data_IF_297071880589
#
_entry.id   IF_297071880589
#
_cell.length_a   1.000
_cell.length_b   1.000
_cell.length_c   1.000
_cell.angle_alpha   90.00
_cell.angle_beta   90.00
_cell.angle_gamma   90.00
#
_symmetry.space_group_name_H-M   'P 1'
#
loop_
_entity.id
_entity.type
_entity.pdbx_description
1 polymer ?
#
# COMPACT_ATOMS: atom_id res chain seq x y z
N UNK A 1 -3.16 24.81 31.73
CA UNK A 1 -3.25 23.49 30.88
C UNK A 1 -3.77 23.16 29.59
N UNK A 2 -3.84 23.99 28.61
CA UNK A 2 -4.81 23.57 27.32
C UNK A 2 -4.38 24.13 26.44
N UNK A 3 -3.02 24.63 25.76
CA UNK A 3 -1.98 24.65 24.63
C UNK A 3 -1.17 23.61 24.62
N UNK A 4 -1.05 22.59 25.23
CA UNK A 4 0.07 21.11 24.98
C UNK A 4 -1.14 20.62 24.51
N UNK A 5 -2.06 20.34 24.65
CA UNK A 5 -3.47 19.51 24.40
C UNK A 5 -3.93 19.87 22.79
N UNK A 6 -3.95 21.53 22.50
CA UNK A 6 -4.16 21.94 21.21
C UNK A 6 -2.92 21.47 20.51
N UNK A 7 -1.85 21.65 21.19
CA UNK A 7 -0.31 21.85 20.01
C UNK A 7 -0.18 20.32 19.47
N UNK A 8 -0.57 19.55 20.50
CA UNK A 8 -0.61 17.97 20.06
C UNK A 8 -1.66 17.47 19.01
N UNK A 9 -2.99 18.10 19.34
CA UNK A 9 -3.98 18.00 18.08
C UNK A 9 -3.51 18.27 16.62
N UNK A 10 -3.18 19.85 16.71
CA UNK A 10 -2.42 20.70 15.05
C UNK A 10 -1.27 19.43 14.72
N UNK A 11 -0.62 18.99 15.42
CA UNK A 11 0.80 17.68 14.69
C UNK A 11 -0.12 16.59 14.41
N UNK A 12 -0.93 16.39 14.87
CA UNK A 12 -1.95 14.85 14.71
C UNK A 12 -2.56 15.04 13.07
N UNK A 13 -3.16 16.04 13.36
CA UNK A 13 -4.16 16.62 11.96
C UNK A 13 -3.38 17.08 10.43
N UNK A 14 -1.70 17.55 11.26
CA UNK A 14 -1.06 17.91 9.87
C UNK A 14 -0.72 16.25 9.40
N UNK A 15 -0.26 15.43 10.45
CA UNK A 15 0.39 14.25 9.97
C UNK A 15 -0.48 13.59 9.30
N UNK A 16 -2.29 13.34 9.63
CA UNK A 16 -3.13 12.96 9.12
C UNK A 16 -3.57 13.11 7.38
N UNK A 17 -3.08 14.46 7.52
CA UNK A 17 -3.64 15.34 6.18
C UNK A 17 -2.60 14.87 4.86
N UNK A 18 -1.05 15.10 5.71
CA UNK A 18 0.09 14.57 4.42
C UNK A 18 0.22 13.03 4.39
N UNK A 19 -0.80 12.35 4.92
CA UNK A 19 -0.88 10.68 5.09
C UNK A 19 -1.83 10.46 4.33
N UNK A 20 -2.60 11.35 3.91
CA UNK A 20 -3.98 11.06 2.52
C UNK A 20 -3.21 11.71 1.18
N UNK A 21 -1.90 12.19 1.33
CA UNK A 21 -1.36 12.59 -0.44
C UNK A 21 -2.66 12.90 -1.29
N UNK A 22 -3.28 14.33 -0.59
CA UNK A 22 -4.76 14.35 -1.63
C UNK A 22 -3.93 16.11 -2.01
N UNK A 23 -4.93 16.54 -3.27
CA UNK A 23 -4.01 17.87 -4.30
C UNK A 23 -4.55 18.66 -2.98
N UNK A 24 -3.80 19.93 -3.15
CA UNK A 24 -4.10 21.39 -1.97
C UNK A 24 -5.80 21.64 -1.67
N UNK A 25 -6.21 21.78 -3.03
CA UNK A 25 -8.00 22.24 -2.98
C UNK A 25 -8.55 21.00 -2.09
N UNK A 26 -8.66 19.30 -2.17
CA UNK A 26 -9.33 18.89 -1.60
C UNK A 26 -8.88 19.23 0.23
N UNK A 27 -7.39 19.16 0.31
CA UNK A 27 -7.10 19.50 1.75
C UNK A 27 -7.75 20.26 2.26
N UNK A 28 -7.77 21.58 1.85
CA UNK A 28 -8.17 22.77 1.88
C UNK A 28 -9.90 22.49 2.56
N UNK A 29 -10.36 21.59 1.88
CA UNK A 29 -12.16 20.88 1.68
C UNK A 29 -12.37 20.37 3.63
N UNK A 30 -11.11 19.58 3.53
CA UNK A 30 -11.16 18.68 4.80
C UNK A 30 -10.79 19.88 5.97
N UNK A 31 -9.54 20.50 5.46
CA UNK A 31 -9.52 21.77 6.77
C UNK A 31 -10.80 22.50 7.23
N UNK A 32 -11.75 22.42 6.52
CA UNK A 32 -12.95 23.41 6.94
C UNK A 32 -14.15 22.45 7.47
N UNK A 33 -13.99 21.24 7.84
CA UNK A 33 -15.08 20.14 8.39
C UNK A 33 -14.88 21.09 9.80
N UNK A 34 -16.22 20.70 10.27
CA UNK A 34 -16.20 20.88 11.84
C UNK A 34 -15.38 20.20 12.53
N UNK A 35 -15.28 20.70 13.71
CA UNK A 35 -13.83 20.44 14.53
C UNK A 35 -14.54 18.75 14.96
N UNK A 36 -15.84 18.40 14.82
CA UNK A 36 -16.21 16.76 15.49
C UNK A 36 -16.33 15.82 14.21
N UNK A 37 -15.95 16.62 13.24
CA UNK A 37 -15.66 15.23 12.00
C UNK A 37 -14.74 14.86 11.38
N UNK A 38 -13.61 16.46 12.29
CA UNK A 38 -11.85 16.00 11.92
C UNK A 38 -11.61 15.46 12.64
N UNK A 39 -12.47 15.40 14.40
CA UNK A 39 -12.21 14.44 15.48
C UNK A 39 -12.48 13.33 15.46
N UNK A 40 -13.71 12.80 14.45
CA UNK A 40 -14.04 11.27 13.73
C UNK A 40 -12.89 10.65 13.14
N UNK A 41 -12.18 11.91 11.92
CA UNK A 41 -11.02 11.28 11.10
C UNK A 41 -9.99 11.16 11.84
N UNK A 42 -9.51 11.76 12.62
CA UNK A 42 -8.29 11.40 13.49
C UNK A 42 -8.65 9.92 13.94
N UNK A 43 -9.72 9.62 14.56
CA UNK A 43 -10.29 8.26 15.53
C UNK A 43 -10.47 7.29 14.52
N UNK A 44 -10.62 7.68 13.19
CA UNK A 44 -10.62 6.30 12.31
C UNK A 44 -9.35 6.26 11.49
N UNK A 45 -8.73 7.03 11.38
CA UNK A 45 -6.86 7.52 10.93
C UNK A 45 -6.45 6.51 11.85
N UNK A 46 -6.20 6.54 13.27
CA UNK A 46 -5.37 6.22 14.21
C UNK A 46 -5.89 4.16 14.40
N UNK A 47 -7.28 3.85 14.46
CA UNK A 47 -7.44 2.56 14.33
C UNK A 47 -7.17 1.71 12.93
N UNK A 48 -6.65 2.38 11.41
CA UNK A 48 -6.29 1.75 10.37
C UNK A 48 -4.92 1.37 10.16
N UNK A 49 -4.86 0.22 10.88
CA UNK A 49 -3.33 -0.32 10.64
C UNK A 49 -3.67 -1.44 9.49
N UNK A 50 -2.48 -1.52 8.83
CA UNK A 50 -2.43 -1.80 7.88
C UNK A 50 -2.87 -3.77 7.83
N UNK A 51 -3.33 -4.51 6.79
CA UNK A 51 -3.46 -5.54 6.95
C UNK A 51 -2.08 -6.42 7.14
N UNK A 52 -1.25 -6.21 6.47
CA UNK A 52 0.39 -6.48 6.07
C UNK A 52 1.05 -5.73 5.99
N UNK A 53 2.63 -5.65 6.57
CA UNK A 53 3.49 -4.57 6.16
C UNK A 53 4.25 -4.82 4.63
N UNK A 54 4.47 -3.75 4.17
CA UNK A 54 5.30 -3.43 2.49
C UNK A 54 6.25 -4.54 2.84
N UNK A 55 7.06 -4.61 3.55
CA UNK A 55 7.91 -6.03 3.31
C UNK A 55 7.18 -7.32 3.13
N UNK A 56 6.81 -7.60 4.17
CA UNK A 56 5.46 -8.84 3.70
C UNK A 56 5.33 -9.30 2.46
N UNK A 57 4.44 -8.15 1.56
CA UNK A 57 4.17 -7.66 0.39
C UNK A 57 5.55 -8.28 -0.68
N UNK A 58 6.51 -7.29 -0.38
CA UNK A 58 7.64 -7.02 -1.64
C UNK A 58 8.37 -9.05 -1.77
N UNK A 59 8.62 -9.44 -0.07
CA UNK A 59 9.09 -10.80 0.09
C UNK A 59 8.12 -12.07 -0.97
N UNK A 60 6.77 -11.73 -0.49
CA UNK A 60 5.39 -12.83 -0.90
C UNK A 60 6.17 -12.52 -2.87
N UNK A 61 6.40 -10.80 -3.41
CA UNK A 61 6.36 -10.49 -4.76
C UNK A 61 7.77 -11.38 -5.11
N UNK A 62 8.85 -10.93 -4.34
CA UNK A 62 10.12 -11.68 -4.72
C UNK A 62 10.16 -13.34 -5.14
N UNK A 63 8.96 -13.82 -3.87
CA UNK A 63 9.09 -15.29 -4.24
C UNK A 63 8.13 -15.87 -5.04
N UNK A 64 7.64 -14.99 -6.20
CA UNK A 64 6.39 -15.54 -7.01
C UNK A 64 7.18 -16.25 -8.39
N UNK A 65 6.66 -17.19 -8.49
CA UNK A 65 7.50 -18.09 -9.75
C UNK A 65 6.48 -18.16 -10.48
N UNK A 66 7.73 -17.54 -12.01
CA UNK A 66 7.03 -17.34 -13.30
C UNK A 66 7.35 -19.17 -13.88
N UNK A 67 5.81 -19.74 -14.24
CA UNK A 67 5.84 -21.30 -14.48
C UNK A 67 6.77 -21.82 -16.03
N UNK A 68 7.81 -22.08 -16.04
CA UNK A 68 8.29 -23.15 -17.01
C UNK A 68 8.53 -24.45 -16.53
N UNK A 69 7.40 -25.16 -16.60
CA UNK A 69 7.47 -26.92 -16.71
C UNK A 69 7.39 -27.52 -17.37
N UNK A 70 8.14 -27.82 -18.76
CA UNK A 70 8.03 -28.95 -19.90
C UNK A 70 7.81 -30.27 -19.59
N UNK A 71 7.66 -30.59 -18.13
CA UNK A 71 8.14 -32.04 -17.80
C UNK A 71 6.97 -32.59 -16.76
N UNK A 72 5.79 -31.36 -16.58
CA UNK A 72 4.92 -32.12 -15.13
C UNK A 72 3.18 -32.32 -16.23
N UNK A 73 2.95 -32.95 -16.49
CA UNK A 73 1.40 -33.14 -16.29
C UNK A 73 0.23 -32.30 -16.12
N UNK A 74 0.80 -31.76 -14.93
CA UNK A 74 -0.38 -30.44 -14.06
C UNK A 74 0.67 -29.44 -13.69
N UNK A 75 0.70 -28.37 -14.32
CA UNK A 75 1.65 -27.61 -13.92
C UNK A 75 0.05 -26.41 -14.15
N UNK A 76 0.49 -25.23 -13.05
CA UNK A 76 -0.54 -23.91 -13.73
C UNK A 76 -2.02 -23.47 -13.55
N UNK A 77 -2.40 -24.09 -12.45
CA UNK A 77 -3.79 -22.89 -12.26
C UNK A 77 -3.26 -22.45 -10.59
N UNK A 78 -2.75 -23.61 -9.50
CA UNK A 78 -2.26 -21.96 -8.30
C UNK A 78 -1.24 -21.37 -8.23
N UNK A 79 -0.55 -21.33 -9.32
CA UNK A 79 1.11 -20.54 -8.99
C UNK A 79 0.27 -19.27 -9.71
N UNK A 80 -0.56 -19.42 -10.77
CA UNK A 80 -1.14 -18.05 -11.70
C UNK A 80 -2.28 -17.18 -10.40
N UNK A 81 -2.86 -17.86 -10.35
CA UNK A 81 -3.70 -17.56 -8.95
C UNK A 81 -3.39 -17.10 -7.51
N UNK A 82 -2.23 -17.50 -7.45
CA UNK A 82 -1.69 -17.11 -6.19
C UNK A 82 -0.88 -15.81 -6.83
N UNK A 83 -0.13 -15.56 -7.73
CA UNK A 83 0.32 -14.68 -8.02
C UNK A 83 -0.66 -13.19 -8.15
N UNK A 84 -2.13 -13.84 -8.89
CA UNK A 84 -3.03 -12.63 -9.41
C UNK A 84 -3.39 -11.74 -7.52
N UNK A 85 -3.79 -13.28 -6.47
CA UNK A 85 -4.15 -12.57 -5.13
C UNK A 85 -2.99 -12.02 -4.63
N UNK A 86 -1.65 -12.61 -4.55
CA UNK A 86 -0.44 -10.95 -3.93
C UNK A 86 -0.43 -10.08 -4.72
N UNK A 87 -0.78 -9.86 -5.96
CA UNK A 87 -0.58 -8.48 -6.90
C UNK A 87 -1.95 -7.58 -6.40
N UNK A 88 -2.89 -8.45 -6.27
CA UNK A 88 -4.17 -7.58 -5.98
C UNK A 88 -4.03 -7.44 -4.95
N UNK A 89 -3.65 -7.68 -3.25
CA UNK A 89 -3.18 -7.52 -2.35
C UNK A 89 -2.78 -6.36 -2.33
N UNK A 90 -1.48 -6.37 -3.16
CA UNK A 90 -0.57 -5.81 -3.47
C UNK A 90 -0.63 -4.01 -3.72
N UNK A 91 -1.76 -4.12 -4.85
CA UNK A 91 -2.23 -2.92 -5.26
C UNK A 91 -2.82 -1.92 -4.37
N UNK A 92 -4.22 -2.75 -4.15
CA UNK A 92 -5.40 -2.56 -2.93
C UNK A 92 -4.06 -1.35 -1.73
N UNK A 93 -3.22 -2.38 -1.22
CA UNK A 93 -2.32 -1.62 0.15
C UNK A 93 -2.18 -0.51 -0.72
N UNK A 94 -1.19 -0.24 -1.93
CA UNK A 94 -0.48 0.89 -2.30
C UNK A 94 -1.63 1.87 -2.36
N UNK A 95 -2.60 1.83 -2.42
CA UNK A 95 -3.54 2.91 -2.91
C UNK A 95 -4.34 2.85 -1.89
N UNK A 96 -4.69 2.68 -0.89
CA UNK A 96 -5.77 2.68 -0.02
C UNK A 96 -4.70 2.66 1.31
N UNK A 97 -3.81 2.47 1.95
CA UNK A 97 -2.81 2.84 2.89
C UNK A 97 -2.22 4.13 2.63
N UNK A 98 -1.70 4.58 3.86
CA UNK A 98 -1.20 5.64 3.99
C UNK A 98 -0.06 6.02 3.11
N UNK A 99 0.41 6.98 2.68
CA UNK A 99 1.51 7.38 1.47
C UNK A 99 3.35 6.92 2.26
N UNK A 100 3.47 6.89 3.74
CA UNK A 100 4.18 6.27 4.65
C UNK A 100 5.10 4.59 3.94
N UNK A 101 3.19 3.93 3.91
CA UNK A 101 3.22 2.87 3.50
C UNK A 101 3.81 2.17 2.40
N UNK A 102 3.55 3.30 1.03
CA UNK A 102 3.77 3.39 -0.08
C UNK A 102 5.83 4.10 -0.04
N UNK A 103 6.24 4.72 0.37
CA UNK A 103 7.54 4.70 0.82
C UNK A 103 7.97 3.65 1.37
N UNK A 104 7.69 3.04 2.54
CA UNK A 104 8.23 1.30 3.50
C UNK A 104 8.30 0.67 1.76
N UNK A 105 7.59 0.18 1.14
CA UNK A 105 7.15 -0.40 -0.05
C UNK A 105 8.77 0.10 -0.66
N UNK A 106 8.81 0.98 -1.58
CA UNK A 106 9.70 1.61 -2.04
C UNK A 106 11.42 0.81 -1.63
N UNK A 107 11.17 1.36 -0.54
CA UNK A 107 12.32 1.47 0.74
C UNK A 107 12.60 -0.45 0.49
N UNK A 108 11.77 -0.88 0.17
CA UNK A 108 12.15 -2.60 0.24
C UNK A 108 12.64 -3.44 -1.18
N UNK A 109 12.91 -2.33 -2.23
CA UNK A 109 12.91 -2.73 -3.18
C UNK A 109 11.56 -2.93 -4.04
N UNK A 110 10.67 -2.48 -3.78
CA UNK A 110 9.03 -2.93 -3.74
C UNK A 110 8.84 -3.02 -5.50
N UNK A 111 9.43 -1.83 -5.92
CA UNK A 111 9.44 -1.32 -7.68
C UNK A 111 10.02 -2.48 -8.60
N UNK A 112 11.51 -2.14 -7.86
CA UNK A 112 11.95 -3.53 -8.66
C UNK A 112 11.61 -4.99 -8.60
N UNK A 113 10.98 -5.25 -7.59
CA UNK A 113 10.29 -7.03 -7.49
C UNK A 113 9.13 -7.18 -8.20
N UNK A 114 8.16 -5.68 -8.89
CA UNK A 114 7.44 -6.09 -9.59
C UNK A 114 8.03 -5.92 -10.79
N UNK A 115 8.79 -4.92 -11.31
CA UNK A 115 9.30 -5.23 -12.78
C UNK A 115 10.06 -5.97 -13.16
N UNK A 116 10.87 -7.08 -12.20
CA UNK A 116 11.69 -8.02 -12.13
C UNK A 116 10.31 -9.37 -12.36
N UNK A 117 9.10 -9.52 -11.58
CA UNK A 117 8.03 -10.30 -11.74
C UNK A 117 7.75 -10.03 -13.17
N UNK A 118 6.93 -8.98 -13.62
CA UNK A 118 6.16 -8.69 -14.87
C UNK A 118 7.77 -8.99 -15.99
N UNK A 119 8.80 -8.61 -15.72
CA UNK A 119 9.74 -9.29 -17.07
C UNK A 119 9.67 -10.49 -16.96
N UNK A 120 10.10 -11.38 -16.06
CA UNK A 120 9.99 -12.69 -16.24
C UNK A 120 8.65 -13.24 -17.04
N UNK A 121 7.80 -12.71 -16.94
CA UNK A 121 6.11 -13.11 -17.06
C UNK A 121 6.42 -12.73 -18.71
N UNK A 122 6.73 -11.84 -19.11
CA UNK A 122 6.85 -11.10 -20.38
C UNK A 122 7.50 -11.97 -21.07
N UNK A 123 8.77 -12.39 -20.66
CA UNK A 123 9.85 -13.03 -21.32
C UNK A 123 8.99 -14.29 -21.86
N UNK A 124 8.35 -14.84 -20.77
CA UNK A 124 7.66 -16.51 -20.99
C UNK A 124 6.42 -15.92 -22.30
N UNK A 125 5.95 -14.74 -22.05
CA UNK A 125 4.62 -14.82 -22.97
C UNK A 125 5.33 -14.91 -24.72
N UNK A 126 6.71 -13.92 -24.70
CA UNK A 126 7.00 -13.66 -26.03
C UNK A 126 7.97 -14.55 -26.10
N UNK A 127 8.25 -15.43 -26.10
CA UNK A 127 8.70 -17.01 -26.55
C UNK A 127 8.05 -17.55 -26.92
#
# INVERSE_FOLDING_TARGET
MNHENTAKYEDQWADFIQSLDVDPDKAKGIEQLPDDQKRHLLENYAIKIPKCSAFHYVSLIKGLRVGRSTLTKNPRKGDAQQAKEILLATEISLRTNNVAWVYDFLDQDGLEALVNYVSRVIHMVIR
#
